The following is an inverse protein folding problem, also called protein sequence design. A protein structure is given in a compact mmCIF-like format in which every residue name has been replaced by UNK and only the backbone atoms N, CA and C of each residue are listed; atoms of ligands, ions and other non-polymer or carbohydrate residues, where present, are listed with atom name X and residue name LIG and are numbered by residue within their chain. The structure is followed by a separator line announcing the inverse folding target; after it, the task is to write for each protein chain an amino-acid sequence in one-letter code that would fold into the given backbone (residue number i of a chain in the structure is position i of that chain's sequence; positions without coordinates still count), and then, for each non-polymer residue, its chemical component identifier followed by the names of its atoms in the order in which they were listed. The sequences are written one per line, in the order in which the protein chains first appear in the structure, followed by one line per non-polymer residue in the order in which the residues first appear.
data_IF_705294045543
#
_entry.id   IF_705294045543
#
_cell.length_a   1.000
_cell.length_b   1.000
_cell.length_c   1.000
_cell.angle_alpha   90.00
_cell.angle_beta   90.00
_cell.angle_gamma   90.00
#
_symmetry.space_group_name_H-M   'P 1'
#
loop_
_entity.id
_entity.type
_entity.pdbx_description
1 polymer ?
#
# COMPACT_ATOMS: atom_id res chain seq x y z
N UNK A 1 0.40 -36.80 -7.71
CA UNK A 1 0.08 -36.00 -6.60
C UNK A 1 0.48 -34.62 -6.09
N UNK A 2 2.34 -34.87 -5.67
CA UNK A 2 3.08 -33.69 -5.68
C UNK A 2 3.05 -32.75 -6.27
N UNK A 3 3.26 -33.13 -7.49
CA UNK A 3 3.62 -32.13 -8.71
C UNK A 3 2.41 -31.33 -8.76
N UNK A 4 1.15 -31.28 -9.00
CA UNK A 4 0.41 -30.80 -8.24
C UNK A 4 -0.22 -29.68 -7.47
N UNK A 5 0.48 -29.95 -6.56
CA UNK A 5 0.39 -29.31 -5.01
C UNK A 5 1.55 -28.01 -5.52
N UNK A 6 2.73 -28.47 -6.06
CA UNK A 6 3.29 -26.88 -6.18
C UNK A 6 3.38 -26.36 -7.16
N UNK A 7 2.65 -26.92 -8.17
CA UNK A 7 2.38 -25.70 -9.49
C UNK A 7 1.08 -24.85 -8.84
N UNK A 8 0.24 -24.81 -8.23
CA UNK A 8 -0.72 -24.02 -7.41
C UNK A 8 0.05 -23.04 -6.47
N UNK A 9 1.41 -22.95 -6.44
CA UNK A 9 2.28 -21.88 -5.21
C UNK A 9 3.34 -21.48 -5.74
N UNK A 10 3.84 -21.57 -6.75
CA UNK A 10 4.87 -21.41 -7.76
C UNK A 10 4.78 -19.66 -7.45
N UNK A 11 3.72 -18.84 -7.38
CA UNK A 11 3.98 -17.37 -7.38
C UNK A 11 4.19 -16.94 -5.75
N UNK A 12 3.56 -18.08 -5.10
CA UNK A 12 3.63 -17.07 -3.69
C UNK A 12 5.13 -18.08 -3.11
N UNK A 13 5.61 -18.93 -3.73
CA UNK A 13 6.78 -19.70 -3.13
C UNK A 13 8.00 -18.40 -3.78
N UNK A 14 8.02 -18.30 -5.16
CA UNK A 14 9.18 -17.06 -4.99
C UNK A 14 8.46 -15.39 -4.44
N UNK A 15 7.96 -14.94 -4.17
CA UNK A 15 6.92 -13.97 -3.16
C UNK A 15 7.79 -13.65 -2.15
N UNK A 16 7.12 -15.09 -1.38
CA UNK A 16 7.81 -15.39 -0.26
C UNK A 16 9.12 -15.22 -0.21
N UNK A 17 9.87 -16.07 -0.67
CA UNK A 17 11.59 -16.04 -1.29
C UNK A 17 11.75 -14.95 -1.03
N UNK A 18 11.71 -14.01 -1.97
CA UNK A 18 11.97 -12.31 -2.21
C UNK A 18 11.52 -11.77 -0.74
N UNK A 19 10.37 -11.65 0.09
CA UNK A 19 10.12 -10.78 1.65
C UNK A 19 11.07 -11.28 2.23
N UNK A 20 11.18 -13.02 2.71
CA UNK A 20 12.22 -13.06 3.44
C UNK A 20 13.61 -12.64 3.18
N UNK A 21 13.65 -12.76 1.99
CA UNK A 21 15.36 -12.34 1.76
C UNK A 21 15.72 -10.76 2.34
N UNK A 22 14.74 -10.23 1.88
CA UNK A 22 14.34 -8.72 1.97
C UNK A 22 14.57 -8.62 3.87
N UNK A 23 13.57 -8.96 4.17
CA UNK A 23 13.49 -8.92 5.49
C UNK A 23 14.63 -9.69 6.27
N UNK A 24 15.44 -10.41 6.15
CA UNK A 24 16.85 -10.45 6.74
C UNK A 24 18.30 -9.54 6.46
N UNK A 25 17.59 -9.56 4.76
CA UNK A 25 19.07 -8.26 4.77
C UNK A 25 18.89 -7.13 5.49
N UNK A 26 17.52 -6.50 5.93
CA UNK A 26 17.29 -5.31 6.79
C UNK A 26 17.26 -5.27 8.30
N UNK A 27 17.11 -7.00 8.67
CA UNK A 27 17.01 -7.08 10.56
C UNK A 27 18.19 -7.52 10.95
N UNK A 28 18.82 -6.62 11.86
CA UNK A 28 20.44 -6.87 12.62
C UNK A 28 19.66 -8.00 13.61
N UNK A 29 18.92 -8.51 13.67
CA UNK A 29 18.80 -9.46 14.63
C UNK A 29 19.51 -10.99 14.73
N UNK A 30 20.16 -11.28 15.57
CA UNK A 30 20.64 -12.63 16.23
C UNK A 30 19.34 -13.33 17.24
N UNK A 31 18.23 -13.54 16.57
CA UNK A 31 17.30 -14.27 17.46
C UNK A 31 15.83 -14.24 16.80
N UNK A 32 15.18 -14.97 17.39
CA UNK A 32 13.90 -15.46 16.39
C UNK A 32 12.95 -14.28 17.93
N UNK A 33 12.89 -12.95 17.74
CA UNK A 33 12.12 -12.35 18.58
C UNK A 33 10.64 -11.73 18.31
N UNK A 34 9.85 -11.34 18.77
CA UNK A 34 8.46 -11.57 18.49
C UNK A 34 8.11 -10.53 16.94
N UNK A 35 9.33 -9.58 17.20
CA UNK A 35 9.40 -8.39 16.14
C UNK A 35 9.55 -9.20 14.12
N UNK A 36 10.64 -10.23 14.55
CA UNK A 36 10.42 -11.33 13.52
C UNK A 36 9.68 -12.23 13.57
N UNK A 37 8.85 -12.69 14.51
CA UNK A 37 7.88 -13.48 14.17
C UNK A 37 6.30 -12.56 13.17
N UNK A 38 6.30 -11.40 13.51
CA UNK A 38 5.02 -10.77 13.68
C UNK A 38 5.53 -10.38 11.53
N UNK A 39 6.85 -9.94 11.24
CA UNK A 39 7.42 -9.77 9.86
C UNK A 39 7.24 -11.01 9.37
N UNK A 40 7.75 -11.91 9.60
CA UNK A 40 7.00 -13.26 8.86
C UNK A 40 5.37 -13.65 8.93
N UNK A 41 4.68 -13.27 9.52
CA UNK A 41 3.43 -13.34 9.74
C UNK A 41 2.79 -12.96 8.19
N UNK A 42 3.27 -11.32 8.66
CA UNK A 42 2.99 -9.92 7.61
C UNK A 42 3.46 -10.57 5.85
N UNK A 43 4.60 -11.25 6.03
CA UNK A 43 5.25 -11.93 4.86
C UNK A 43 4.09 -12.73 4.32
N UNK A 44 3.88 -13.72 5.15
CA UNK A 44 3.22 -14.48 4.80
C UNK A 44 1.68 -14.42 3.83
N UNK A 45 1.08 -13.31 4.87
CA UNK A 45 -0.11 -12.48 4.73
C UNK A 45 0.08 -12.10 3.14
N UNK A 46 0.82 -11.21 3.10
CA UNK A 46 1.20 -10.42 1.60
C UNK A 46 1.20 -11.17 0.65
N UNK A 47 2.11 -12.44 0.88
CA UNK A 47 2.10 -13.52 -0.06
C UNK A 47 1.05 -14.19 -0.39
N UNK A 48 0.54 -14.60 0.44
CA UNK A 48 -1.05 -15.51 0.16
C UNK A 48 -1.85 -14.36 -0.93
N UNK A 49 -1.99 -12.45 -0.46
CA UNK A 49 -2.87 -11.65 -1.16
C UNK A 49 -2.53 -11.17 -2.37
N UNK A 50 -1.49 -11.50 -2.74
CA UNK A 50 -0.42 -11.05 -3.80
C UNK A 50 -0.48 -12.26 -5.04
N UNK A 51 -0.35 -13.56 -4.31
CA UNK A 51 -0.28 -14.75 -5.00
C UNK A 51 -1.99 -15.18 -5.07
N UNK A 52 -2.54 -14.85 -4.26
CA UNK A 52 -4.49 -14.94 -4.79
C UNK A 52 -4.79 -13.70 -5.89
N UNK A 53 -4.13 -13.07 -6.04
CA UNK A 53 -4.52 -11.70 -6.72
C UNK A 53 -3.73 -12.12 -8.43
N UNK A 54 -2.86 -12.58 -8.46
CA UNK A 54 -1.93 -13.25 -9.30
C UNK A 54 -2.59 -14.43 -9.75
N UNK A 55 -3.07 -15.07 -8.86
CA UNK A 55 -4.01 -16.53 -9.64
C UNK A 55 -5.45 -16.18 -9.80
N UNK A 56 -5.86 -15.18 -9.79
CA UNK A 56 -7.14 -15.03 -9.69
C UNK A 56 -7.13 -14.12 -11.51
N UNK A 57 -5.99 -13.43 -11.68
CA UNK A 57 -6.20 -12.78 -13.18
C UNK A 57 -5.37 -13.93 -14.17
N UNK A 58 -4.79 -15.03 -13.49
CA UNK A 58 -4.47 -16.25 -14.11
C UNK A 58 -6.07 -16.94 -14.97
N UNK A 59 -6.75 -16.43 -13.69
CA UNK A 59 -8.19 -17.44 -14.56
C UNK A 59 -8.75 -17.13 -15.29
N UNK A 60 -8.86 -15.71 -15.57
CA UNK A 60 -9.66 -14.74 -16.04
C UNK A 60 -9.22 -13.60 -17.23
N UNK A 61 -7.99 -13.41 -16.82
CA UNK A 61 -7.47 -12.21 -17.68
C UNK A 61 -6.75 -12.77 -18.67
N UNK A 62 -6.63 -12.34 -19.96
CA UNK A 62 -5.61 -12.54 -20.81
C UNK A 62 -3.98 -12.38 -20.73
N UNK A 63 -2.98 -13.17 -21.12
CA UNK A 63 -1.69 -13.49 -20.85
C UNK A 63 -0.73 -12.15 -20.64
N UNK A 64 -1.54 -10.70 -21.06
CA UNK A 64 -0.90 -9.66 -21.21
C UNK A 64 -1.61 -8.97 -19.73
N UNK A 65 -2.65 -9.32 -19.33
CA UNK A 65 -2.91 -8.44 -18.16
C UNK A 65 -2.01 -9.20 -16.76
N UNK A 66 -1.81 -10.50 -16.74
CA UNK A 66 -1.04 -11.27 -16.17
C UNK A 66 0.53 -10.50 -15.90
N UNK A 67 0.63 -10.67 -17.15
CA UNK A 67 2.55 -10.08 -17.34
C UNK A 67 2.87 -9.00 -16.32
N UNK A 68 1.52 -7.40 -16.99
CA UNK A 68 1.73 -6.65 -15.99
C UNK A 68 1.44 -6.57 -14.96
N UNK A 69 -0.05 -7.56 -14.09
CA UNK A 69 0.69 -7.61 -13.15
C UNK A 69 1.27 -8.27 -12.38
N UNK A 70 2.20 -9.14 -12.78
CA UNK A 70 3.65 -9.85 -12.22
C UNK A 70 4.68 -8.85 -11.95
N UNK A 71 4.39 -7.69 -13.27
CA UNK A 71 5.33 -6.61 -13.32
C UNK A 71 5.26 -5.07 -11.96
N UNK A 72 3.62 -5.11 -11.48
CA UNK A 72 3.57 -4.01 -10.76
C UNK A 72 3.63 -5.03 -9.30
N UNK A 73 3.73 -5.96 -9.50
CA UNK A 73 3.83 -6.86 -7.99
C UNK A 73 5.59 -6.66 -8.16
N UNK A 74 5.96 -7.32 -8.79
CA UNK A 74 7.90 -7.10 -9.07
C UNK A 74 8.12 -5.69 -8.40
N UNK A 75 7.78 -4.51 -8.86
CA UNK A 75 7.40 -3.08 -9.05
C UNK A 75 7.45 -2.65 -7.55
N UNK A 76 6.23 -3.27 -6.79
CA UNK A 76 5.96 -3.41 -5.60
C UNK A 76 6.90 -4.15 -4.27
N UNK A 77 6.89 -5.49 -4.93
CA UNK A 77 8.16 -6.12 -3.92
C UNK A 77 9.66 -5.46 -4.11
N UNK A 78 9.85 -4.89 -5.01
CA UNK A 78 11.16 -4.31 -5.02
C UNK A 78 11.49 -2.98 -4.80
N UNK A 79 10.47 -2.08 -4.79
CA UNK A 79 10.23 -0.92 -3.71
C UNK A 79 10.74 -1.01 -2.70
N UNK A 80 10.95 0.31 -1.62
CA UNK A 80 10.78 0.51 -0.29
C UNK A 80 9.52 0.92 -0.07
N UNK A 81 8.77 0.61 -0.47
CA UNK A 81 7.14 0.61 -0.26
C UNK A 81 6.96 -0.27 1.05
N UNK A 82 6.77 -1.33 0.95
CA UNK A 82 6.75 -2.49 2.03
C UNK A 82 7.86 -2.36 2.77
N UNK A 83 9.23 -1.50 2.82
CA UNK A 83 9.96 -1.36 3.65
C UNK A 83 9.56 -0.28 4.85
N UNK A 84 9.08 0.64 4.30
CA UNK A 84 8.41 2.16 5.36
C UNK A 84 7.21 1.47 6.02
N UNK A 85 6.89 0.05 6.17
CA UNK A 85 5.54 -0.41 6.55
C UNK A 85 5.67 -1.67 7.28
N UNK A 86 6.32 -2.69 6.55
CA UNK A 86 6.31 -3.77 7.43
C UNK A 86 8.49 -3.77 7.87
N UNK A 87 8.95 -3.50 7.13
CA UNK A 87 10.33 -3.68 7.64
C UNK A 87 11.20 -2.27 7.65
N UNK A 88 10.07 -1.70 8.63
CA UNK A 88 10.37 -0.39 9.36
C UNK A 88 11.73 -0.16 9.74
N UNK A 89 12.78 0.59 9.74
CA UNK A 89 14.21 0.67 10.06
C UNK A 89 14.28 0.76 11.54
N UNK A 90 13.29 1.52 12.25
CA UNK A 90 13.04 1.06 13.81
C UNK A 90 13.07 -0.24 14.18
N UNK A 91 13.25 -0.87 13.59
CA UNK A 91 12.63 -2.47 14.77
C UNK A 91 13.27 -2.72 16.34
N UNK A 92 14.06 -1.81 16.62
CA UNK A 92 13.78 -1.58 18.08
C UNK A 92 12.77 -1.51 18.64
N UNK A 93 11.59 -1.21 18.59
CA UNK A 93 10.25 -0.84 18.75
C UNK A 93 9.35 -1.62 18.95
N UNK A 94 9.16 -2.98 19.44
CA UNK A 94 8.46 -3.97 19.15
C UNK A 94 6.78 -3.34 19.21
N UNK A 95 6.35 -2.43 20.07
CA UNK A 95 4.66 -1.89 19.70
C UNK A 95 4.84 -1.16 17.98
N UNK A 96 5.79 -0.81 17.16
CA UNK A 96 5.56 -0.32 15.98
C UNK A 96 5.20 -1.11 14.68
N UNK A 97 5.70 -2.42 14.87
CA UNK A 97 5.56 -3.36 13.92
C UNK A 97 4.18 -4.30 14.35
N UNK A 98 3.74 -4.41 15.17
CA UNK A 98 2.33 -4.55 15.46
C UNK A 98 1.69 -3.90 14.87
N UNK A 99 1.48 -2.52 15.22
CA UNK A 99 1.06 -1.35 14.59
C UNK A 99 0.99 -1.46 13.20
N UNK A 100 1.85 -1.53 12.49
CA UNK A 100 1.90 -1.55 11.05
C UNK A 100 1.85 -3.04 10.13
N UNK A 101 1.61 -3.91 10.82
CA UNK A 101 1.17 -5.03 10.51
C UNK A 101 -0.16 -5.31 10.67
N UNK A 102 -1.28 -4.94 11.58
CA UNK A 102 -2.30 -4.96 11.81
C UNK A 102 -2.50 -3.67 10.87
N UNK A 103 -2.12 -2.21 10.74
CA UNK A 103 -2.57 -1.38 9.43
C UNK A 103 -2.65 -1.54 8.27
N UNK A 104 -1.51 -2.76 7.80
CA UNK A 104 -1.42 -2.55 6.72
C UNK A 104 -2.83 -4.29 5.93
N UNK A 105 -2.57 -5.00 7.22
CA UNK A 105 -3.79 -5.84 7.40
C UNK A 105 -5.02 -5.20 7.02
N UNK A 106 -5.72 -4.56 8.21
CA UNK A 106 -6.60 -3.62 8.14
C UNK A 106 -7.04 -2.88 6.74
N UNK A 107 -6.11 -2.31 6.36
CA UNK A 107 -6.16 -1.85 4.93
C UNK A 107 -6.41 -3.00 3.49
N UNK A 108 -5.45 -3.64 3.53
CA UNK A 108 -5.78 -4.82 2.67
C UNK A 108 -7.12 -5.38 2.57
N UNK A 109 -7.09 -5.83 4.14
CA UNK A 109 -8.84 -6.76 3.96
C UNK A 109 -10.15 -5.55 3.95
N UNK A 110 -10.22 -4.34 4.16
CA UNK A 110 -11.26 -3.58 4.09
C UNK A 110 -10.91 -3.43 2.24
N UNK A 111 -10.06 -3.44 1.70
CA UNK A 111 -10.26 -2.96 -0.06
C UNK A 111 -11.00 -4.51 -0.24
N UNK A 112 -10.36 -6.12 -0.07
CA UNK A 112 -10.76 -6.96 -0.63
C UNK A 112 -12.37 -7.58 0.28
N UNK A 113 -12.88 -6.91 1.15
CA UNK A 113 -14.08 -7.20 1.55
C UNK A 113 -15.01 -6.06 0.94
N UNK A 114 -14.26 -4.27 0.63
CA UNK A 114 -15.11 -3.98 -0.32
C UNK A 114 -15.84 -4.22 -1.29
N UNK A 115 -17.22 -4.19 -1.51
CA UNK A 115 -18.27 -4.70 -2.67
C UNK A 115 -19.01 -6.11 -2.35
N UNK A 116 -18.86 -6.41 -1.28
CA UNK A 116 -19.38 -7.23 -0.71
C UNK A 116 -20.61 -7.41 0.05
N UNK A 117 -21.91 -7.10 -0.04
CA UNK A 117 -22.57 -6.65 0.88
C UNK A 117 -22.80 -7.36 2.11
N UNK A 118 -22.56 -8.55 2.24
CA UNK A 118 -22.01 -8.94 3.86
C UNK A 118 -20.97 -8.47 4.86
N UNK A 119 -19.91 -8.64 3.69
CA UNK A 119 -18.81 -8.45 4.43
C UNK A 119 -18.41 -7.20 4.52
N UNK A 120 -18.86 -6.40 4.15
CA UNK A 120 -18.69 -4.68 3.93
C UNK A 120 -18.38 -4.42 5.83
N UNK A 121 -19.42 -4.80 6.45
CA UNK A 121 -19.56 -4.31 7.51
C UNK A 121 -18.49 -4.14 8.49
N UNK A 122 -17.78 -5.05 8.98
CA UNK A 122 -16.47 -4.95 9.56
C UNK A 122 -15.45 -4.00 9.01
N UNK A 123 -15.77 -2.88 7.90
CA UNK A 123 -14.74 -2.00 7.36
C UNK A 123 -14.92 -0.88 8.53
N UNK A 124 -15.49 -0.14 9.31
CA UNK A 124 -15.81 0.62 10.27
C UNK A 124 -15.46 0.50 11.69
N UNK A 125 -15.24 -1.13 11.93
CA UNK A 125 -14.36 -1.91 12.91
C UNK A 125 -12.69 -1.42 12.79
N UNK A 126 -12.36 -1.62 11.44
CA UNK A 126 -10.81 -1.68 11.35
C UNK A 126 -10.34 -0.18 11.25
N UNK A 127 -11.38 0.80 10.75
CA UNK A 127 -11.06 2.27 10.78
C UNK A 127 -10.54 2.21 12.16
N UNK A 128 -11.79 1.51 12.75
CA UNK A 128 -11.87 2.27 14.62
C UNK A 128 -10.01 1.89 15.25
N UNK A 129 -10.37 0.58 15.12
CA UNK A 129 -9.05 -0.22 15.88
C UNK A 129 -7.64 0.47 14.57
N UNK A 130 -7.98 0.72 13.43
CA UNK A 130 -6.66 1.30 12.67
C UNK A 130 -6.36 2.88 14.09
N UNK A 131 -7.66 3.58 13.69
CA UNK A 131 -7.12 4.94 14.06
C UNK A 131 -6.83 4.88 15.75
N UNK A 132 -7.68 4.07 16.73
CA UNK A 132 -7.36 3.67 17.85
C UNK A 132 -5.67 3.45 17.99
N UNK A 133 -5.27 2.84 16.75
CA UNK A 133 -3.52 2.31 17.60
C UNK A 133 -2.55 3.73 16.51
N UNK A 134 -3.29 4.06 15.78
CA UNK A 134 -2.59 5.18 15.36
C UNK A 134 -3.34 6.35 14.89
N UNK A 135 -3.67 7.70 15.73
CA UNK A 135 -4.16 8.68 14.79
C UNK A 135 -4.24 9.50 13.44
N UNK A 136 -3.22 9.53 13.31
CA UNK A 136 -2.05 9.66 11.64
C UNK A 136 -3.00 9.15 10.92
N UNK A 137 -3.83 7.73 10.75
CA UNK A 137 -4.90 7.06 9.84
C UNK A 137 -5.70 7.93 9.60
N UNK A 138 -6.30 8.61 10.12
CA UNK A 138 -7.34 9.24 9.45
C UNK A 138 -6.99 10.20 8.34
N UNK A 139 -5.49 10.47 8.01
CA UNK A 139 -4.91 11.37 7.13
C UNK A 139 -4.46 10.47 6.00
N UNK A 140 -3.42 9.25 6.51
CA UNK A 140 -2.83 8.61 5.86
C UNK A 140 -4.10 7.67 4.69
N UNK A 141 -4.85 6.89 5.60
CA UNK A 141 -5.49 5.44 4.87
C UNK A 141 -6.94 5.77 4.72
N UNK A 142 -7.78 6.40 5.66
CA UNK A 142 -9.05 6.86 5.71
C UNK A 142 -9.83 7.33 4.56
N UNK A 143 -8.65 8.37 3.95
CA UNK A 143 -9.35 9.14 2.91
C UNK A 143 -9.10 7.79 1.30
N UNK A 144 -8.63 7.05 1.05
CA UNK A 144 -8.50 5.96 0.24
C UNK A 144 -10.00 5.17 0.46
N UNK A 145 -9.93 4.42 2.00
CA UNK A 145 -11.32 4.04 2.11
C UNK A 145 -12.30 4.47 1.78
N UNK A 146 -12.34 6.14 2.03
CA UNK A 146 -13.88 6.73 2.18
C UNK A 146 -13.60 6.99 0.06
N UNK A 147 -13.07 7.32 -0.83
CA UNK A 147 -12.90 7.05 -2.03
C UNK A 147 -12.96 5.78 -2.60
N UNK A 148 -12.71 4.46 -2.09
CA UNK A 148 -13.28 3.43 -2.60
C UNK A 148 -14.55 3.20 -2.24
N UNK A 149 -15.36 3.97 -1.33
CA UNK A 149 -16.53 3.43 -0.90
C UNK A 149 -17.42 4.53 -1.68
N UNK A 150 -17.05 5.70 -1.98
CA UNK A 150 -17.92 6.28 -2.84
C UNK A 150 -17.38 5.96 -4.23
N UNK A 151 -16.57 5.22 -5.11
CA UNK A 151 -16.88 4.63 -5.75
C UNK A 151 -17.13 3.07 -5.87
N UNK A 152 -17.53 2.71 -4.85
CA UNK A 152 -18.33 1.31 -4.53
C UNK A 152 -20.25 1.93 -4.70
N UNK A 153 -20.25 3.20 -4.28
CA UNK A 153 -21.48 3.84 -4.51
C UNK A 153 -21.98 3.94 -6.22
N UNK A 154 -20.91 4.91 -6.37
CA UNK A 154 -20.93 5.26 -8.09
C UNK A 154 -21.20 3.91 -8.96
N UNK A 155 -21.06 2.65 -8.68
CA UNK A 155 -21.54 1.02 -9.76
C UNK A 155 -22.65 1.11 -9.01
N UNK A 156 -23.50 1.63 -8.76
CA UNK A 156 -25.08 2.02 -8.65
C UNK A 156 -25.72 0.08 -7.72
N UNK A 157 -24.54 -0.79 -7.73
CA UNK A 157 -25.35 -1.68 -7.11
C UNK A 157 -25.81 -1.52 -5.41
N UNK A 158 -24.99 -0.79 -4.83
CA UNK A 158 -24.72 -0.74 -3.08
C UNK A 158 -25.03 0.21 -3.07
N UNK A 159 -25.23 1.69 -3.46
CA UNK A 159 -24.72 2.96 -3.58
C UNK A 159 -25.60 3.55 -1.82
N UNK A 160 -26.49 2.83 -1.34
CA UNK A 160 -27.13 3.37 -0.41
C UNK A 160 -26.05 2.81 0.92
N UNK A 161 -26.11 1.75 0.33
CA UNK A 161 -25.01 0.81 1.82
C UNK A 161 -23.89 1.68 1.69
N UNK A 162 -22.78 1.75 0.67
CA UNK A 162 -22.06 2.10 0.42
C UNK A 162 -21.66 3.69 1.51
N UNK A 163 -22.79 4.52 0.86
CA UNK A 163 -22.63 5.72 1.55
C UNK A 163 -22.75 5.51 3.21
N UNK A 164 -23.64 4.86 3.63
CA UNK A 164 -24.39 4.55 5.09
C UNK A 164 -22.55 3.76 5.84
N UNK A 165 -22.19 3.02 4.92
CA UNK A 165 -20.72 2.79 5.58
C UNK A 165 -19.40 3.57 5.48
N UNK A 166 -19.59 4.34 4.36
CA UNK A 166 -18.89 5.38 4.82
C UNK A 166 -19.07 6.84 6.01
N UNK A 167 -20.30 6.91 6.24
CA UNK A 167 -20.95 7.50 7.44
C UNK A 167 -19.89 6.83 8.41
N UNK A 168 -19.92 5.62 8.74
CA UNK A 168 -19.94 4.69 9.61
C UNK A 168 -18.82 4.55 10.07
N UNK A 169 -17.46 4.60 8.65
CA UNK A 169 -15.86 4.98 8.75
C UNK A 169 -16.18 5.86 9.37
N UNK A 170 -16.36 7.10 9.19
CA UNK A 170 -16.22 8.59 9.08
C UNK A 170 -16.16 8.24 11.30
N UNK A 171 -17.78 8.10 11.83
CA UNK A 171 -18.33 7.86 13.39
C UNK A 171 -16.85 7.05 13.72
N UNK A 172 -16.83 6.35 13.27
CA UNK A 172 -15.83 5.06 13.87
C UNK A 172 -14.93 5.85 14.19
N UNK A 173 -13.82 6.17 12.87
CA UNK A 173 -12.92 7.23 13.30
C UNK A 173 -12.77 7.95 14.41
N UNK A 174 -13.97 8.73 14.15
CA UNK A 174 -14.24 9.87 15.48
C UNK A 174 -14.41 9.67 16.53
N UNK A 175 -15.10 8.74 16.69
CA UNK A 175 -14.96 7.77 18.20
C UNK A 175 -13.49 7.20 18.84
N UNK A 176 -13.12 6.99 18.23
CA UNK A 176 -11.17 6.30 18.20
C UNK A 176 -10.37 7.47 18.33
N UNK A 177 -10.50 8.56 17.97
CA UNK A 177 -9.68 9.64 17.75
C UNK A 177 -10.38 10.51 19.37
N UNK A 178 -11.27 10.63 19.50
CA UNK A 178 -12.42 10.73 21.08
C UNK A 178 -11.74 10.29 22.31
N UNK A 179 -11.36 8.66 22.13
CA UNK A 179 -11.42 7.64 23.14
C UNK A 179 -9.92 7.81 23.35
N UNK A 180 -9.20 7.32 22.21
CA UNK A 180 -7.65 7.03 22.12
C UNK A 180 -6.82 8.49 21.88
N UNK A 181 -7.07 9.26 21.06
CA UNK A 181 -6.40 10.23 20.46
C UNK A 181 -6.01 10.94 21.81
N UNK A 182 -6.12 11.25 23.19
CA UNK A 182 -5.88 12.16 24.26
C UNK A 182 -3.85 12.39 24.21
N UNK A 183 -3.09 11.22 23.72
CA UNK A 183 -2.12 11.38 23.31
C UNK A 183 -1.41 11.51 22.65
N UNK A 184 -2.21 11.86 21.47
CA UNK A 184 -1.79 13.13 20.27
C UNK A 184 -1.24 13.97 21.36
N UNK A 185 -0.34 14.14 21.44
CA UNK A 185 0.57 16.00 22.01
C UNK A 185 -0.27 16.34 21.34
N UNK A 186 -0.45 17.28 21.60
CA UNK A 186 -1.42 18.53 20.40
C UNK A 186 0.44 19.09 20.76
N UNK A 187 0.81 19.02 18.96
CA UNK A 187 1.98 20.18 19.21
C UNK A 187 1.85 21.59 19.16
N UNK A 188 1.47 21.78 20.31
CA UNK A 188 0.99 23.12 20.73
C UNK A 188 1.82 24.48 20.54
N UNK A 189 3.29 24.12 20.16
CA UNK A 189 3.89 25.18 19.62
C UNK A 189 4.99 25.16 18.39
N UNK A 190 4.29 23.91 17.35
CA UNK A 190 5.21 23.95 16.24
C UNK A 190 3.90 24.37 15.22
N UNK A 191 4.08 25.62 14.63
CA UNK A 191 3.45 25.67 13.34
C UNK A 191 3.53 24.86 12.32
N UNK A 192 2.77 24.40 11.55
CA UNK A 192 2.90 23.33 10.43
C UNK A 192 4.32 24.07 9.61
N UNK A 193 4.75 25.13 9.40
CA UNK A 193 5.95 25.65 8.91
C UNK A 193 7.05 24.66 9.91
N UNK A 194 7.73 24.73 10.71
CA UNK A 194 8.06 24.23 12.11
C UNK A 194 8.17 22.35 11.15
N UNK A 195 6.71 21.84 11.36
CA UNK A 195 7.16 20.53 11.12
C UNK A 195 7.33 20.18 9.75
N UNK A 196 7.03 20.91 8.80
CA UNK A 196 7.45 20.67 7.19
C UNK A 196 8.60 21.16 7.42
N UNK A 197 9.24 21.90 7.90
CA UNK A 197 10.79 22.25 8.32
C UNK A 197 11.48 21.52 8.85
N UNK A 198 11.24 20.53 9.46
CA UNK A 198 11.41 19.36 9.90
C UNK A 198 11.60 17.77 9.47
N UNK A 199 10.87 18.01 8.90
CA UNK A 199 10.58 16.79 8.02
C UNK A 199 10.98 16.80 6.31
N UNK A 200 10.64 17.64 5.77
CA UNK A 200 11.12 17.95 4.35
C UNK A 200 12.20 17.19 3.55
N UNK A 201 13.48 16.90 4.47
CA UNK A 201 14.20 16.42 4.20
C UNK A 201 14.32 14.95 4.18
N UNK A 202 13.20 13.97 4.86
CA UNK A 202 13.05 13.01 4.76
C UNK A 202 11.68 12.74 3.81
N UNK A 203 10.78 13.23 3.57
CA UNK A 203 9.51 13.31 2.44
C UNK A 203 10.45 13.63 1.40
N UNK A 204 11.77 14.64 0.81
CA UNK A 204 12.25 14.26 -0.12
C UNK A 204 13.37 13.15 -0.23
N UNK A 205 14.02 12.32 0.37
CA UNK A 205 14.19 11.34 0.30
C UNK A 205 13.53 10.65 0.05
N UNK A 206 12.19 10.37 0.65
CA UNK A 206 11.55 8.80 0.33
C UNK A 206 10.73 9.10 -0.86
N UNK A 207 10.54 10.33 -1.61
CA UNK A 207 10.01 10.44 -2.87
C UNK A 207 11.17 10.32 -3.82
N UNK A 208 12.51 10.55 -3.45
CA UNK A 208 13.76 10.66 -4.16
C UNK A 208 13.86 9.04 -4.69
N UNK A 209 13.48 8.17 -3.31
CA UNK A 209 13.50 6.19 -3.23
C UNK A 209 12.31 5.94 -4.42
N UNK A 210 11.64 6.34 -4.16
CA UNK A 210 10.50 5.62 -4.94
C UNK A 210 9.70 6.86 -5.91
N UNK A 211 10.60 7.37 -6.33
CA UNK A 211 10.51 8.62 -7.95
C UNK A 211 9.56 7.96 -9.24
N UNK A 212 10.17 6.34 -9.46
CA UNK A 212 9.99 5.74 -10.15
C UNK A 212 8.28 5.92 -10.78
N UNK A 213 7.95 4.87 -9.04
CA UNK A 213 6.62 4.67 -8.99
C UNK A 213 5.83 6.06 -9.35
N UNK A 214 6.05 7.10 -8.67
CA UNK A 214 5.36 8.31 -8.03
C UNK A 214 5.24 8.99 -10.13
N UNK A 215 5.89 8.83 -11.34
CA UNK A 215 5.83 8.98 -12.14
C UNK A 215 4.85 7.88 -13.24
N UNK A 216 5.06 6.76 -12.75
CA UNK A 216 4.18 5.58 -13.47
C UNK A 216 2.91 5.80 -12.61
N UNK A 217 2.40 5.83 -11.47
CA UNK A 217 1.15 6.23 -10.85
C UNK A 217 -0.03 7.44 -11.89
N UNK A 218 1.41 8.89 -11.31
CA UNK A 218 0.59 9.87 -12.28
C UNK A 218 0.35 8.94 -14.17
N UNK A 219 1.68 8.90 -14.68
CA UNK A 219 1.54 8.15 -15.76
C UNK A 219 -0.27 7.08 -15.81
N UNK A 220 -0.55 6.26 -14.66
CA UNK A 220 -1.67 5.47 -15.07
C UNK A 220 -2.88 6.90 -15.08
N UNK A 221 -3.03 7.24 -13.74
CA UNK A 221 -4.06 8.04 -13.35
C UNK A 221 -4.69 9.36 -13.82
N UNK A 222 -3.67 10.41 -14.75
CA UNK A 222 -4.15 11.03 -15.81
C UNK A 222 -4.77 10.41 -17.31
N UNK A 223 -3.87 9.36 -17.47
CA UNK A 223 -4.19 8.12 -18.77
C UNK A 223 -5.79 7.87 -18.86
N UNK A 224 -5.85 7.79 -17.59
CA UNK A 224 -7.44 7.15 -16.86
C UNK A 224 -8.36 8.22 -17.10
N UNK A 225 -8.15 9.74 -16.58
CA UNK A 225 -8.98 10.77 -16.39
C UNK A 225 -9.28 10.78 -17.85
N UNK A 226 -8.33 10.87 -18.87
CA UNK A 226 -8.87 11.07 -20.22
C UNK A 226 -9.46 10.28 -21.02
N UNK A 227 -8.97 8.61 -20.65
CA UNK A 227 -10.09 7.60 -21.38
C UNK A 227 -11.74 7.67 -20.70
N UNK A 228 -11.74 8.19 -19.43
CA UNK A 228 -12.83 8.26 -18.57
C UNK A 228 -13.72 9.54 -19.70
N UNK A 229 -14.77 8.28 -19.61
CA UNK A 229 -16.11 8.71 -20.10
C UNK A 229 -17.19 9.92 -19.26
N UNK A 230 -17.29 8.81 -18.25
CA UNK A 230 -17.97 9.31 -17.15
C UNK A 230 -17.45 10.49 -16.00
N UNK A 231 -18.35 11.92 -15.51
CA UNK A 231 -17.52 12.70 -14.67
C UNK A 231 -17.83 12.38 -13.69
N UNK A 232 -18.26 11.35 -12.46
CA UNK A 232 -18.09 10.86 -11.61
C UNK A 232 -16.85 10.28 -11.56
N UNK A 233 -16.42 9.22 -12.55
CA UNK A 233 -15.45 8.00 -12.28
C UNK A 233 -14.21 9.31 -12.24
N UNK A 234 -14.34 10.31 -13.40
CA UNK A 234 -12.98 11.50 -13.30
C UNK A 234 -12.75 11.72 -11.94
N UNK A 235 -14.34 12.12 -11.33
CA UNK A 235 -13.90 12.76 -10.17
C UNK A 235 -13.07 12.10 -8.72
N UNK A 236 -13.78 10.44 -8.92
CA UNK A 236 -13.13 9.64 -8.24
C UNK A 236 -11.63 9.34 -8.76
N UNK A 237 -11.44 9.18 -9.57
CA UNK A 237 -9.56 9.19 -10.27
C UNK A 237 -8.66 10.33 -9.49
N UNK A 238 -9.41 11.37 -9.43
CA UNK A 238 -8.87 12.75 -8.95
C UNK A 238 -8.72 13.04 -7.65
N UNK A 239 -9.65 12.39 -6.98
CA UNK A 239 -9.33 11.72 -5.48
C UNK A 239 -8.27 11.29 -5.28
N UNK A 240 -7.82 10.09 -6.11
CA UNK A 240 -6.76 8.87 -5.93
C UNK A 240 -5.54 9.87 -5.66
N UNK A 241 -5.35 10.47 -7.05
CA UNK A 241 -4.21 11.14 -6.94
C UNK A 241 -4.15 12.53 -6.05
N UNK A 242 -5.22 12.48 -5.58
CA UNK A 242 -5.10 13.86 -4.56
C UNK A 242 -4.98 13.28 -3.34
N UNK A 243 -4.88 12.28 -2.91
CA UNK A 243 -4.51 11.09 -1.53
C UNK A 243 -3.27 11.29 -1.27
N UNK A 244 -2.15 11.43 -1.47
CA UNK A 244 -1.29 11.90 -1.20
C UNK A 244 -0.98 12.59 -0.15
N UNK A 245 -1.45 13.59 -1.13
CA UNK A 245 -1.18 15.24 0.08
C UNK A 245 -1.91 15.08 1.28
N UNK A 246 -2.95 14.63 1.94
CA UNK A 246 -3.44 14.27 3.05
C UNK A 246 -2.56 13.20 3.67
N UNK A 247 -1.71 12.44 3.02
CA UNK A 247 -0.53 11.79 4.00
C UNK A 247 0.35 12.77 4.47
N UNK A 248 1.05 13.95 3.73
CA UNK A 248 1.65 14.69 3.91
C UNK A 248 1.03 15.66 5.04
N UNK A 249 -0.44 15.35 5.27
CA UNK A 249 -0.73 16.25 6.60
C UNK A 249 -0.46 15.76 7.85
N UNK A 250 -0.73 14.11 7.54
CA UNK A 250 -0.68 13.13 8.76
C UNK A 250 0.39 13.93 9.33
N UNK A 251 1.84 14.49 8.73
CA UNK A 251 3.11 14.52 9.28
C UNK A 251 2.91 16.17 10.15
N UNK A 252 2.14 16.30 10.36
CA UNK A 252 1.74 17.36 11.14
C UNK A 252 0.69 17.43 12.51
N UNK A 253 0.51 15.86 12.55
CA UNK A 253 -0.28 15.62 13.93
C UNK A 253 0.36 14.21 14.16
N UNK A 254 1.25 13.87 14.14
CA UNK A 254 2.56 12.78 15.01
C UNK A 254 3.42 12.76 14.51
N UNK A 255 4.42 12.45 15.32
CA UNK A 255 5.84 11.60 14.94
C UNK A 255 5.61 10.53 14.15
N UNK A 256 5.41 10.96 12.68
CA UNK A 256 4.60 9.65 11.75
C UNK A 256 5.25 8.73 12.16
N UNK A 257 4.92 7.31 12.57
CA UNK A 257 5.28 5.92 12.70
C UNK A 257 6.07 5.66 11.42
N UNK A 258 5.08 5.52 10.41
CA UNK A 258 5.17 5.50 8.65
C UNK A 258 5.64 6.16 8.32
N UNK A 259 6.75 6.13 7.78
CA UNK A 259 6.68 6.64 6.26
C UNK A 259 5.15 6.71 5.28
N UNK A 260 4.52 8.40 5.40
CA UNK A 260 3.60 9.12 4.84
C UNK A 260 4.04 8.93 3.18
N UNK A 261 5.06 8.91 2.42
CA UNK A 261 5.32 8.63 1.08
C UNK A 261 5.06 7.72 0.90
N UNK A 262 5.42 6.32 1.43
CA UNK A 262 5.51 4.84 1.22
C UNK A 262 3.92 4.19 1.62
N UNK A 263 3.60 4.98 2.57
CA UNK A 263 2.28 4.40 2.74
C UNK A 263 1.25 5.26 1.62
N UNK A 264 1.11 6.40 1.10
CA UNK A 264 0.49 6.87 -0.13
C UNK A 264 0.85 5.92 -1.00
N UNK A 265 1.93 5.59 -1.40
CA UNK A 265 2.37 4.44 -2.35
C UNK A 265 1.88 3.08 -2.52
N UNK A 266 1.68 2.95 -0.97
CA UNK A 266 0.79 1.61 -0.83
C UNK A 266 -0.85 1.62 -1.21
N UNK A 267 -0.92 2.93 -0.80
CA UNK A 267 -2.66 2.74 -1.80
C UNK A 267 -2.83 2.90 -2.64
N UNK A 268 -1.44 3.51 -3.50
CA UNK A 268 -1.99 3.94 -5.09
C UNK A 268 -1.55 2.19 -5.31
N UNK A 269 -0.78 1.05 -5.23
CA UNK A 269 -1.13 0.08 -5.42
C UNK A 269 -2.35 -0.95 -5.06
N UNK A 270 -2.75 -0.42 -4.06
CA UNK A 270 -4.27 -0.84 -3.46
C UNK A 270 -5.28 -0.50 -4.53
N UNK A 271 -5.27 0.77 -5.06
CA UNK A 271 -6.07 1.44 -6.08
C UNK A 271 -6.29 0.60 -7.30
N UNK A 272 -4.63 0.34 -7.90
CA UNK A 272 -4.12 -0.17 -9.13
C UNK A 272 -4.80 -1.83 -8.50
N UNK A 273 -4.67 -2.72 -8.09
CA UNK A 273 -5.39 -3.55 -7.70
C UNK A 273 -6.47 -4.03 -7.45
N UNK A 274 -7.46 -3.13 -6.94
CA UNK A 274 -8.87 -2.71 -6.82
C UNK A 274 -9.29 -3.23 -7.98
N UNK A 275 -9.22 -1.73 -8.90
CA UNK A 275 -9.17 -1.98 -10.32
C UNK A 275 -9.11 -2.98 -11.38
N UNK A 276 -7.95 -3.47 -11.05
CA UNK A 276 -7.70 -5.22 -11.68
C UNK A 276 -8.41 -6.01 -11.33
N UNK A 277 -8.90 -6.54 -10.06
CA UNK A 277 -9.57 -7.35 -9.58
C UNK A 277 -11.18 -7.01 -10.37
N UNK A 278 -11.45 -5.59 -10.15
CA UNK A 278 -13.37 -5.48 -10.52
C UNK A 278 -13.56 -5.44 -12.18
N UNK A 279 -12.36 -5.39 -13.02
CA UNK A 279 -11.88 -5.59 -14.47
C UNK A 279 -13.06 -3.71 -14.62
N UNK A 280 -12.83 -2.88 -14.38
CA UNK A 280 -13.32 -1.51 -14.52
C UNK A 280 -13.30 -1.36 -16.39
N UNK A 281 -14.01 -1.63 -16.94
CA UNK A 281 -13.31 -1.23 -18.66
C UNK A 281 -12.34 0.12 -18.75
N UNK A 282 -13.14 1.20 -18.32
CA UNK A 282 -12.10 2.39 -18.45
C UNK A 282 -10.70 2.12 -18.44
N UNK A 283 -10.11 1.81 -17.02
CA UNK A 283 -8.81 1.57 -16.02
C UNK A 283 -8.36 0.13 -16.99
N UNK A 284 -9.03 -0.71 -17.75
CA UNK A 284 -8.77 -1.66 -18.14
C UNK A 284 -7.93 -1.61 -20.00
N UNK A 285 -8.76 -0.25 -20.24
CA UNK A 285 -7.75 0.48 -21.55
C UNK A 285 -6.50 1.25 -21.47
N UNK A 286 -6.67 1.78 -20.60
CA UNK A 286 -5.51 2.44 -19.65
C UNK A 286 -4.14 1.70 -19.47
N UNK A 287 -4.81 0.72 -18.60
CA UNK A 287 -4.14 -0.60 -17.83
C UNK A 287 -3.31 -1.06 -19.24
N UNK A 288 -4.04 -1.47 -20.59
CA UNK A 288 -3.66 -2.36 -21.59
C UNK A 288 -2.59 -1.49 -22.55
N UNK A 289 -2.36 0.08 -22.24
CA UNK A 289 -1.95 0.93 -22.95
C UNK A 289 -0.46 1.22 -22.38
N UNK A 290 -0.74 0.75 -20.82
CA UNK A 290 0.45 1.35 -20.42
C UNK A 290 1.26 0.17 -20.30
N UNK A 291 0.81 -1.24 -20.56
CA UNK A 291 1.69 -2.95 -20.44
C UNK A 291 2.53 -2.41 -21.99
N UNK A 292 1.74 -1.80 -22.90
CA UNK A 292 2.55 -1.88 -24.12
C UNK A 292 3.68 -1.18 -24.21
N UNK A 293 3.73 -0.25 -23.28
CA UNK A 293 5.24 1.32 -23.32
C UNK A 293 5.97 0.37 -22.39
N UNK A 294 5.26 -0.83 -20.93
CA UNK A 294 6.69 -1.29 -20.50
C UNK A 294 6.82 -2.47 -21.46
N UNK A 295 6.29 -3.39 -22.37
CA UNK A 295 7.00 -4.22 -22.63
C UNK A 295 7.44 -3.83 -24.40
N UNK A 296 7.31 -2.60 -24.71
CA UNK A 296 7.91 -2.45 -25.90
C UNK A 296 9.58 -1.27 -25.43
N UNK A 297 9.36 -1.27 -24.12
CA UNK A 297 10.63 -0.60 -23.77
C UNK A 297 11.50 -1.44 -21.96
N UNK A 298 11.72 -2.83 -22.63
CA UNK A 298 12.64 -3.70 -21.90
C UNK A 298 13.36 -3.24 -20.93
N UNK A 299 14.09 -2.26 -21.81
CA UNK A 299 15.18 -1.65 -20.79
C UNK A 299 14.54 -0.73 -19.79
N UNK A 300 13.91 0.17 -20.17
CA UNK A 300 13.11 1.13 -19.10
C UNK A 300 12.62 0.54 -17.97
N UNK A 301 12.03 -0.74 -17.92
CA UNK A 301 11.15 -1.90 -17.00
C UNK A 301 12.52 -2.03 -16.05
N UNK A 302 13.51 -2.47 -17.11
CA UNK A 302 14.80 -3.18 -16.03
C UNK A 302 15.15 -2.12 -15.21
N UNK A 303 15.74 -1.44 -15.81
CA UNK A 303 15.96 0.00 -15.00
C UNK A 303 15.41 0.72 -13.60
N UNK A 304 13.93 0.65 -14.12
CA UNK A 304 12.98 0.83 -12.77
C UNK A 304 12.70 -0.18 -11.90
N UNK A 305 13.09 -1.86 -11.92
CA UNK A 305 13.41 -2.60 -11.55
C UNK A 305 14.32 -2.18 -10.39
N UNK A 306 15.83 -1.96 -11.60
CA UNK A 306 16.92 -2.17 -10.71
C UNK A 306 16.91 -0.76 -9.41
N UNK A 307 16.63 0.46 -10.26
CA UNK A 307 16.83 1.29 -9.29
C UNK A 307 15.96 1.27 -8.15
N UNK A 308 14.58 0.71 -7.88
CA UNK A 308 13.67 0.32 -6.97
C UNK A 308 14.01 -0.46 -6.21
N UNK A 309 14.47 -1.65 -6.64
CA UNK A 309 15.70 -2.88 -5.77
C UNK A 309 16.63 -1.93 -5.15
N UNK A 310 17.86 -1.60 -5.82
CA UNK A 310 19.12 -0.90 -5.11
C UNK A 310 18.46 -0.26 -3.96
N UNK A 311 17.16 1.24 -3.93
CA UNK A 311 17.27 1.67 -2.72
C UNK A 311 15.94 1.33 -1.33
N UNK A 312 15.62 0.10 -1.83
CA UNK A 312 15.54 -0.95 -0.88
C UNK A 312 16.52 -1.50 -0.48
N UNK A 313 17.46 -1.55 -0.48
CA UNK A 313 18.46 -2.62 -0.17
C UNK A 313 19.71 -1.27 0.77
N UNK A 314 19.71 -0.20 0.00
CA UNK A 314 20.24 1.22 0.53
C UNK A 314 20.37 1.12 2.40
N UNK A 315 19.64 0.44 2.73
CA UNK A 315 19.95 0.37 4.26
C UNK A 315 20.62 -0.72 5.04
N UNK A 316 21.08 -1.41 4.63
CA UNK A 316 21.76 -2.81 4.62
C UNK A 316 22.16 -2.55 6.70
N UNK A 317 21.38 -3.53 7.07
CA UNK A 317 21.80 -4.27 8.04
C UNK A 317 23.52 -4.17 7.93
N UNK A 318 24.12 -3.23 9.37
CA UNK A 318 25.79 -3.25 9.79
C UNK A 318 26.10 -4.72 10.21
N UNK A 319 25.49 -5.86 10.61
CA UNK A 319 25.90 -6.91 10.81
C UNK A 319 26.18 -7.55 9.25
N UNK A 320 24.47 -7.36 8.86
CA UNK A 320 24.66 -8.04 7.45
C UNK A 320 26.33 -7.66 6.60
N UNK A 321 26.86 -6.27 6.69
CA UNK A 321 27.21 -6.04 5.73
C UNK A 321 29.15 -6.75 6.24
N UNK A 322 29.61 -6.56 7.60
CA UNK A 322 30.23 -6.82 8.15
C UNK A 322 30.57 -8.51 7.82
N UNK A 323 29.63 -9.07 7.72
CA UNK A 323 29.01 -10.81 8.06
C UNK A 323 29.34 -10.91 6.21
N UNK A 324 29.28 -9.78 5.37
CA UNK A 324 30.10 -10.05 4.02
C UNK A 324 31.21 -9.58 3.82
N UNK A 325 31.93 -8.64 4.53
CA UNK A 325 33.59 -8.39 4.58
C UNK A 325 33.36 -6.84 4.01
N UNK A 326 32.01 -6.08 4.30
CA UNK A 326 32.14 -4.54 3.85
C UNK A 326 32.15 -3.96 5.35
#
# INVERSE_FOLDING_TARGET
MMKTIFSKFEYEAVILAFLLIKMFYRLPYRGLTLSIALAMVACIFITLVLGKLIRHANRYADEKTRRTLALLVAFLLGSSVLNGIIFAAKFVNRGLIVNNVIFVFCLIVAFATTGKAQDNWHIPIFCFVCCAIQPAFVFIFMPAIIVLLLYNAYLKSYASQSILLGGACLIAAAAALLLFGKDIKRVEDLSLANVLESSWKNIVYSLAIVFPLILIFAMFWVNTIIAAKDKMFKFIIILIMVQPIFSVVALAFSEAFIDSVMASALVQFCFLFYFLHIKDSAFMSVFDKAVQIFDRNLLTTIFVLIYLTAFSLVSPNYEVANWLGY
#
